data_IF_785368741675
#
_entry.id   IF_785368741675
#
_cell.length_a   1.000
_cell.length_b   1.000
_cell.length_c   1.000
_cell.angle_alpha   90.00
_cell.angle_beta   90.00
_cell.angle_gamma   90.00
#
_symmetry.space_group_name_H-M   'P 1'
#
loop_
_entity.id
_entity.type
_entity.pdbx_description
1 polymer ?
#
# COMPACT_ATOMS: atom_id res chain seq x y z
N UNK A 1 -48.55 -24.71 20.54
CA UNK A 1 -48.07 -23.26 21.70
C UNK A 1 -47.31 -22.34 21.28
N UNK A 2 -47.24 -21.07 20.95
CA UNK A 2 -46.50 -20.01 20.33
C UNK A 2 -45.41 -18.86 21.19
N UNK A 3 -44.44 -18.89 21.08
CA UNK A 3 -43.31 -17.93 21.01
C UNK A 3 -42.41 -17.87 20.55
N UNK A 4 -41.91 -16.96 19.34
CA UNK A 4 -42.09 -15.95 18.74
C UNK A 4 -40.28 -15.80 19.73
N UNK A 5 -39.21 -15.08 18.94
CA UNK A 5 -39.09 -14.11 18.47
C UNK A 5 -38.14 -14.17 16.97
N UNK A 6 -38.58 -13.37 15.99
CA UNK A 6 -37.93 -13.06 14.66
C UNK A 6 -37.28 -11.70 15.10
N UNK A 7 -36.46 -12.25 14.37
CA UNK A 7 -35.22 -10.16 14.41
C UNK A 7 -35.01 -10.33 12.82
N UNK A 8 -35.54 -10.46 11.68
CA UNK A 8 -35.09 -10.04 10.69
C UNK A 8 -34.91 -8.56 10.40
N UNK A 9 -34.04 -7.82 10.42
CA UNK A 9 -33.28 -6.32 10.32
C UNK A 9 -33.42 -5.95 8.92
N UNK A 10 -34.50 -5.79 8.19
CA UNK A 10 -34.82 -5.07 7.02
C UNK A 10 -34.19 -3.42 6.79
N UNK A 11 -33.37 -3.52 6.05
CA UNK A 11 -32.96 -2.31 5.32
C UNK A 11 -34.14 -1.03 5.17
N UNK A 12 -33.67 -0.36 5.78
CA UNK A 12 -34.35 0.93 5.09
C UNK A 12 -34.45 1.58 3.74
N UNK A 13 -35.48 1.25 2.93
CA UNK A 13 -35.38 2.51 1.59
C UNK A 13 -35.86 3.69 2.17
N UNK A 14 -35.04 4.41 1.94
CA UNK A 14 -35.39 5.83 1.90
C UNK A 14 -35.64 6.34 0.45
N UNK A 15 -37.17 6.39 0.59
CA UNK A 15 -37.76 6.80 -0.67
C UNK A 15 -38.00 8.54 -0.44
N UNK A 16 -37.76 8.40 -2.05
CA UNK A 16 -37.47 10.26 -2.38
C UNK A 16 -38.89 11.19 -1.53
N UNK A 17 -38.08 12.06 -1.33
CA UNK A 17 -39.05 13.64 -1.30
C UNK A 17 -37.89 14.79 -2.07
N UNK A 18 -38.88 14.87 -3.05
CA UNK A 18 -38.89 16.37 -3.79
C UNK A 18 -39.51 17.44 -3.12
N UNK A 19 -39.37 18.67 -3.10
CA UNK A 19 -39.77 19.36 -4.66
C UNK A 19 -38.69 20.57 -3.95
N UNK A 20 -38.32 21.53 -5.11
CA UNK A 20 -37.40 22.66 -5.03
C UNK A 20 -37.00 23.17 -6.22
N UNK A 21 -37.88 23.47 -7.27
CA UNK A 21 -36.81 24.27 -8.36
C UNK A 21 -37.06 25.98 -7.86
N UNK A 22 -35.12 25.38 -8.08
CA UNK A 22 -34.71 27.11 -8.12
C UNK A 22 -33.73 27.67 -9.51
N UNK A 23 -34.20 27.71 -10.34
CA UNK A 23 -33.16 28.33 -11.59
C UNK A 23 -32.20 29.57 -10.93
N UNK A 24 -31.24 29.44 -11.56
CA UNK A 24 -30.18 30.29 -11.29
C UNK A 24 -28.61 29.88 -12.52
N UNK A 25 -27.51 30.62 -13.06
CA UNK A 25 -27.89 31.06 -13.73
C UNK A 25 -26.70 30.21 -14.53
N UNK A 26 -26.84 30.13 -16.45
CA UNK A 26 -25.66 28.89 -16.91
C UNK A 26 -24.56 30.01 -16.71
N UNK A 27 -23.17 29.60 -16.10
CA UNK A 27 -22.14 29.88 -15.92
C UNK A 27 -21.30 29.62 -16.83
N UNK A 28 -20.74 30.08 -17.46
CA UNK A 28 -19.77 29.92 -18.74
C UNK A 28 -19.32 28.84 -18.79
N UNK A 29 -19.41 27.85 -19.78
CA UNK A 29 -18.75 26.93 -20.33
C UNK A 29 -17.48 26.50 -19.77
N UNK A 30 -16.94 26.12 -18.60
CA UNK A 30 -15.36 26.12 -18.17
C UNK A 30 -14.80 25.58 -19.30
N UNK A 31 -13.37 25.93 -19.74
CA UNK A 31 -13.15 24.95 -21.03
C UNK A 31 -12.52 23.83 -20.48
N UNK A 32 -13.17 22.99 -21.30
CA UNK A 32 -12.83 21.25 -21.13
C UNK A 32 -11.34 21.16 -20.53
N UNK A 33 -10.96 20.52 -19.30
CA UNK A 33 -9.89 20.40 -18.93
C UNK A 33 -9.60 18.89 -19.82
N UNK A 34 -8.19 19.91 -20.20
CA UNK A 34 -7.79 18.94 -21.50
C UNK A 34 -6.64 17.91 -20.41
N UNK A 35 -7.10 16.46 -20.86
CA UNK A 35 -6.86 15.93 -20.17
C UNK A 35 -5.36 15.68 -20.30
N UNK A 36 -4.70 15.87 -19.21
CA UNK A 36 -2.96 15.72 -19.24
C UNK A 36 -2.94 14.36 -19.33
N UNK A 37 -2.28 13.81 -21.07
CA UNK A 37 -2.24 12.59 -20.87
C UNK A 37 -0.50 12.19 -19.96
N UNK A 38 -0.70 11.74 -18.74
CA UNK A 38 0.67 11.43 -17.64
C UNK A 38 0.97 10.40 -19.14
N UNK A 39 2.30 10.54 -19.72
CA UNK A 39 3.51 10.34 -19.90
C UNK A 39 3.59 8.97 -19.22
N UNK A 40 3.37 7.82 -19.99
CA UNK A 40 4.22 6.99 -19.34
C UNK A 40 5.44 6.98 -18.83
N UNK A 41 5.52 6.89 -17.06
CA UNK A 41 6.67 7.17 -16.23
C UNK A 41 7.47 5.62 -16.66
N UNK A 42 8.59 6.00 -17.18
CA UNK A 42 8.91 4.50 -17.38
C UNK A 42 9.50 4.11 -15.97
N UNK A 43 9.25 2.97 -16.56
CA UNK A 43 9.66 2.09 -15.11
C UNK A 43 11.56 1.87 -14.60
N UNK A 44 11.91 2.23 -13.67
CA UNK A 44 13.27 2.46 -13.35
C UNK A 44 13.99 1.79 -13.43
N UNK A 45 15.42 1.63 -13.96
CA UNK A 45 16.48 0.34 -14.32
C UNK A 45 15.83 -0.78 -13.28
N UNK A 46 16.49 -1.86 -13.55
CA UNK A 46 16.43 -3.14 -12.31
C UNK A 46 18.24 -3.12 -11.65
N UNK A 47 18.22 -2.90 -10.60
CA UNK A 47 19.75 -2.84 -10.00
C UNK A 47 20.60 -4.16 -10.56
N UNK A 48 21.97 -3.62 -10.97
CA UNK A 48 22.82 -3.81 -11.65
C UNK A 48 22.91 -5.80 -11.09
N UNK A 49 22.84 -5.56 -9.62
CA UNK A 49 22.84 -7.34 -8.67
C UNK A 49 21.35 -7.08 -7.75
N UNK A 50 20.62 -7.54 -8.32
CA UNK A 50 19.35 -7.32 -7.57
C UNK A 50 19.40 -8.56 -6.26
N UNK A 51 20.10 -9.48 -6.03
CA UNK A 51 20.32 -10.11 -5.26
C UNK A 51 20.98 -9.29 -3.98
N UNK A 52 22.09 -8.78 -4.28
CA UNK A 52 22.30 -7.75 -3.06
C UNK A 52 22.09 -6.87 -2.88
N UNK A 53 20.79 -6.30 -3.78
CA UNK A 53 20.19 -5.46 -3.17
C UNK A 53 18.55 -5.85 -1.97
N UNK A 54 18.45 -7.27 -2.61
CA UNK A 54 17.18 -8.01 -2.06
C UNK A 54 17.99 -8.49 -0.25
N UNK A 55 19.15 -8.80 -0.37
CA UNK A 55 19.55 -8.98 0.75
C UNK A 55 20.16 -7.97 1.82
N UNK A 56 20.76 -6.39 1.17
CA UNK A 56 20.64 -5.54 1.89
C UNK A 56 19.13 -4.80 2.67
N UNK A 57 17.79 -5.10 2.01
CA UNK A 57 16.89 -4.65 2.44
C UNK A 57 16.09 -6.08 3.44
N UNK A 58 16.36 -7.08 3.31
CA UNK A 58 16.19 -8.22 4.65
C UNK A 58 17.04 -7.76 5.54
N UNK A 59 17.85 -7.60 5.58
CA UNK A 59 19.03 -6.96 6.60
C UNK A 59 18.73 -5.90 7.20
N UNK A 60 18.32 -4.81 6.71
CA UNK A 60 17.91 -3.62 7.39
C UNK A 60 16.66 -3.78 7.96
N UNK A 61 15.98 -4.23 7.09
CA UNK A 61 14.59 -4.69 7.43
C UNK A 61 14.00 -5.78 8.86
N UNK A 62 15.02 -6.83 8.94
CA UNK A 62 14.83 -7.54 9.87
C UNK A 62 16.25 -8.47 10.57
N UNK A 63 17.17 -8.14 10.02
CA UNK A 63 18.55 -8.57 10.93
C UNK A 63 19.00 -9.43 10.45
N UNK A 64 18.36 -10.21 9.02
CA UNK A 64 18.85 -11.56 8.61
C UNK A 64 19.74 -11.50 7.42
N UNK A 65 20.96 -12.03 7.10
CA UNK A 65 22.02 -12.19 6.80
C UNK A 65 22.51 -13.40 6.45
N UNK A 66 23.54 -13.56 5.38
CA UNK A 66 24.50 -14.55 4.85
C UNK A 66 23.47 -15.96 4.38
N UNK A 67 23.79 -17.15 4.86
CA UNK A 67 23.28 -17.97 3.72
C UNK A 67 21.85 -18.78 4.61
N UNK A 68 22.02 -18.01 5.33
CA UNK A 68 20.65 -17.99 6.30
C UNK A 68 19.12 -17.52 5.61
N UNK A 69 19.81 -16.53 4.61
CA UNK A 69 18.65 -15.97 3.87
C UNK A 69 18.84 -16.67 2.46
N UNK A 70 17.48 -17.27 1.91
CA UNK A 70 17.75 -17.95 0.57
C UNK A 70 17.27 -17.08 -0.17
N UNK A 71 17.78 -16.67 -1.67
CA UNK A 71 17.42 -15.73 -2.86
C UNK A 71 17.13 -16.80 -4.08
N UNK A 72 15.82 -16.53 -4.87
CA UNK A 72 15.75 -17.40 -5.94
C UNK A 72 15.28 -16.35 -7.07
N UNK A 73 16.11 -15.90 -7.76
CA UNK A 73 15.46 -14.96 -9.01
C UNK A 73 14.39 -15.43 -9.68
N UNK A 74 13.14 -14.91 -9.63
CA UNK A 74 11.83 -15.16 -10.42
C UNK A 74 12.24 -14.85 -12.22
N UNK A 75 12.29 -13.58 -11.91
CA UNK A 75 12.83 -12.89 -13.29
C UNK A 75 13.97 -11.73 -13.17
N UNK A 76 14.09 -10.85 -14.08
CA UNK A 76 15.33 -9.92 -13.92
C UNK A 76 15.14 -8.81 -12.84
N UNK A 77 14.01 -8.58 -12.43
CA UNK A 77 13.56 -7.70 -11.53
C UNK A 77 12.47 -8.05 -9.89
N UNK A 78 12.17 -9.57 -9.63
CA UNK A 78 11.44 -10.17 -9.09
C UNK A 78 12.56 -11.31 -8.42
N UNK A 79 12.34 -11.66 -7.18
CA UNK A 79 12.92 -12.65 -6.49
C UNK A 79 12.59 -13.09 -5.57
N UNK A 80 11.85 -14.15 -5.26
CA UNK A 80 11.61 -14.60 -3.89
C UNK A 80 12.81 -14.96 -3.09
N UNK A 81 12.87 -14.25 -1.61
CA UNK A 81 13.22 -14.16 -0.41
C UNK A 81 12.73 -15.21 0.72
N UNK A 82 13.78 -15.69 1.43
CA UNK A 82 13.32 -16.53 2.33
C UNK A 82 14.10 -16.67 3.48
N UNK A 83 13.60 -16.72 4.68
CA UNK A 83 14.56 -17.18 5.99
C UNK A 83 14.37 -17.78 6.68
N UNK A 84 14.39 -18.76 8.13
CA UNK A 84 13.48 -18.76 9.19
C UNK A 84 12.81 -17.91 9.87
N UNK A 85 11.63 -17.42 10.33
CA UNK A 85 11.01 -16.94 11.61
C UNK A 85 12.05 -17.05 12.75
N UNK A 86 12.72 -16.22 13.60
CA UNK A 86 13.33 -16.03 14.54
C UNK A 86 12.79 -16.68 15.61
N UNK A 87 11.28 -16.21 16.33
CA UNK A 87 9.86 -16.82 16.98
C UNK A 87 9.74 -17.73 16.88
N UNK A 88 8.86 -18.59 15.77
CA UNK A 88 8.05 -19.55 15.91
C UNK A 88 8.96 -20.99 15.10
N UNK A 89 9.95 -20.28 14.47
CA UNK A 89 10.79 -21.22 13.81
C UNK A 89 10.49 -21.51 12.40
N UNK A 90 9.30 -21.33 12.10
CA UNK A 90 8.36 -21.15 10.82
C UNK A 90 9.03 -20.67 9.40
N UNK A 91 9.06 -20.51 8.12
CA UNK A 91 9.33 -20.05 6.95
C UNK A 91 8.60 -18.43 6.59
N UNK A 92 9.64 -17.79 6.98
CA UNK A 92 9.34 -16.27 6.25
C UNK A 92 9.47 -16.09 4.75
N UNK A 93 8.87 -15.76 4.12
CA UNK A 93 9.04 -15.33 2.80
C UNK A 93 8.14 -14.21 1.91
N UNK A 94 8.94 -13.65 1.51
CA UNK A 94 8.60 -12.26 0.57
C UNK A 94 9.14 -12.59 -0.57
N UNK A 95 8.30 -11.21 -1.51
CA UNK A 95 8.94 -11.38 -3.36
C UNK A 95 9.55 -10.18 -2.65
N UNK A 96 10.82 -9.90 -3.23
CA UNK A 96 11.78 -8.82 -3.56
C UNK A 96 11.65 -8.20 -5.06
N UNK A 97 11.31 -7.28 -5.67
CA UNK A 97 11.20 -6.50 -6.50
C UNK A 97 12.04 -5.41 -6.29
N UNK A 98 12.57 -5.06 -7.47
CA UNK A 98 13.60 -3.59 -8.46
C UNK A 98 12.86 -2.64 -8.33
N UNK A 99 13.27 -1.35 -7.44
CA UNK A 99 12.53 -0.68 -7.61
C UNK A 99 13.51 0.87 -8.00
N UNK A 100 12.69 2.25 -7.76
CA UNK A 100 13.42 3.20 -8.68
C UNK A 100 14.81 3.94 -7.47
N UNK A 101 15.24 3.59 -6.46
CA UNK A 101 16.06 3.58 -5.34
C UNK A 101 16.75 2.09 -5.20
N UNK A 102 16.33 0.61 -5.44
CA UNK A 102 17.25 -0.54 -5.47
C UNK A 102 16.02 -1.53 -5.34
N UNK A 103 15.73 -1.88 -4.29
CA UNK A 103 14.36 -3.19 -3.95
C UNK A 103 13.87 -3.00 -2.75
N UNK A 104 12.70 -3.09 -2.94
CA UNK A 104 11.99 -3.86 -1.52
C UNK A 104 11.31 -4.75 -1.81
N UNK A 105 10.62 -4.89 -0.54
CA UNK A 105 9.94 -6.61 -0.62
C UNK A 105 8.72 -6.45 -0.34
N UNK A 106 7.71 -7.27 -0.15
CA UNK A 106 6.19 -6.80 -0.82
C UNK A 106 6.05 -8.63 -0.34
N UNK A 107 4.58 -8.66 0.10
CA UNK A 107 3.58 -9.83 0.53
C UNK A 107 2.57 -9.72 0.61
N UNK A 108 1.71 -10.43 -0.36
CA UNK A 108 0.66 -10.30 -1.10
C UNK A 108 0.00 -9.73 -2.03
N UNK A 109 1.21 -8.79 -2.61
CA UNK A 109 0.88 -7.64 -3.45
C UNK A 109 1.30 -6.20 -2.41
N UNK A 110 1.57 -6.43 -1.06
CA UNK A 110 1.37 -4.96 -0.92
C UNK A 110 3.20 -4.82 -0.10
N UNK A 111 3.86 -3.60 -0.79
CA UNK A 111 5.00 -3.48 0.03
C UNK A 111 5.18 -3.41 1.95
N UNK A 112 6.62 -4.09 2.15
CA UNK A 112 6.48 -4.19 3.18
C UNK A 112 7.45 -2.87 4.40
N UNK A 113 6.82 -2.20 4.78
CA UNK A 113 7.04 -0.67 5.01
C UNK A 113 7.64 -1.42 6.74
N UNK A 114 8.40 -0.45 7.41
CA UNK A 114 8.84 -0.08 8.77
C UNK A 114 8.46 1.43 8.98
N UNK A 115 7.31 1.84 9.20
CA UNK A 115 6.90 3.13 9.93
C UNK A 115 6.91 3.37 11.35
N UNK A 116 8.77 4.15 10.88
CA UNK A 116 8.85 4.94 12.26
C UNK A 116 7.97 6.16 12.74
N UNK A 117 7.11 6.29 13.32
CA UNK A 117 6.37 6.99 13.70
C UNK A 117 6.82 8.17 14.84
N UNK A 118 7.91 8.84 13.84
CA UNK A 118 8.77 10.27 14.68
C UNK A 118 7.21 10.90 14.97
N UNK A 119 6.93 10.77 16.51
CA UNK A 119 6.04 11.58 17.04
C UNK A 119 6.31 13.60 16.51
N UNK A 120 6.22 13.92 15.99
CA UNK A 120 6.23 15.45 15.46
C UNK A 120 6.51 16.64 16.97
N UNK A 121 7.10 17.04 17.58
CA UNK A 121 6.98 18.05 18.59
C UNK A 121 6.25 18.87 18.64
N UNK A 122 4.90 18.56 19.76
CA UNK A 122 3.80 19.54 19.62
C UNK A 122 4.28 21.08 19.94
N UNK A 123 3.97 21.59 18.97
CA UNK A 123 4.51 23.00 18.83
C UNK A 123 3.36 24.10 19.66
N UNK A 124 3.91 24.61 21.16
CA UNK A 124 3.17 24.74 22.28
C UNK A 124 2.90 26.69 21.36
N UNK A 125 1.73 26.41 20.80
CA UNK A 125 1.02 28.03 20.48
C UNK A 125 1.25 28.83 21.50
N UNK A 126 2.05 29.60 22.01
CA UNK A 126 2.23 30.41 23.25
C UNK A 126 1.32 31.56 22.49
N UNK A 127 -0.11 32.07 23.35
CA UNK A 127 -0.89 33.00 22.86
C UNK A 127 -0.41 34.34 23.05
N UNK A 128 -0.38 35.21 22.25
CA UNK A 128 -0.32 36.38 22.70
C UNK A 128 -1.49 37.81 22.26
#
# INVERSE_FOLDING_TARGET
MRLAVALLLTLPTLAACGEGKKAAPQAPTAPAAASAQVAPVAAPAAPANLEAACRDVVNRMYGQEGDAVAFTATDERTAQVSWRAPVDGGRLEFECRAEADGAGLFRDGQPMSVDVQMAAPAAKQEAR
#
